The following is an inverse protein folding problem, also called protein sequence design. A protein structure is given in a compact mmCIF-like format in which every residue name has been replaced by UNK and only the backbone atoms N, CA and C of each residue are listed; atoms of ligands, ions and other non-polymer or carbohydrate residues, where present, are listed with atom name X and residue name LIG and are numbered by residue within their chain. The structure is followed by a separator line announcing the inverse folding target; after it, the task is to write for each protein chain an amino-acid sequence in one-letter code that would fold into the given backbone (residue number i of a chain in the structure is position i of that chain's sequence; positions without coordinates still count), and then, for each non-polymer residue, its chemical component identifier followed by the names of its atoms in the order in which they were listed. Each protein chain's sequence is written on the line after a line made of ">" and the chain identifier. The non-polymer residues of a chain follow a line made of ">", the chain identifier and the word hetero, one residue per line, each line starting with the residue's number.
data_IF_307925880638
#
_entry.id   IF_307925880638
#
_cell.length_a   1.000
_cell.length_b   1.000
_cell.length_c   1.000
_cell.angle_alpha   90.00
_cell.angle_beta   90.00
_cell.angle_gamma   90.00
#
_symmetry.space_group_name_H-M   'P 1'
#
loop_
_entity.id
_entity.type
_entity.pdbx_description
1 polymer ?
#
# COMPACT_ATOMS: atom_id res chain seq x y z
N UNK A 1 7.92 5.69 33.38
CA UNK A 1 6.89 5.33 32.35
C UNK A 1 6.87 6.61 31.83
N UNK A 2 7.53 6.86 30.51
CA UNK A 2 6.98 8.14 29.82
C UNK A 2 5.28 7.80 29.17
N UNK A 3 4.59 8.71 29.24
CA UNK A 3 3.05 8.66 29.08
C UNK A 3 3.06 10.00 27.88
N UNK A 4 2.45 9.96 26.88
CA UNK A 4 1.66 10.87 25.60
C UNK A 4 0.70 11.06 26.42
N UNK A 5 -0.29 12.10 26.88
CA UNK A 5 -1.62 12.38 27.51
C UNK A 5 -1.50 13.45 27.63
N UNK A 6 -2.53 13.56 26.78
CA UNK A 6 -3.53 15.56 26.82
C UNK A 6 -4.68 15.64 27.37
N UNK A 7 -4.91 16.37 28.42
CA UNK A 7 -6.08 16.45 29.73
C UNK A 7 -5.36 16.92 30.54
N UNK A 8 -6.40 16.37 31.81
CA UNK A 8 -6.21 16.87 33.04
C UNK A 8 -5.62 15.45 33.52
N UNK A 9 -4.41 16.02 34.48
CA UNK A 9 -3.57 15.42 35.08
C UNK A 9 -4.30 13.94 35.69
N UNK A 10 -3.81 13.07 35.81
CA UNK A 10 -4.98 12.12 37.17
C UNK A 10 -4.15 11.99 37.94
N UNK A 11 -5.19 11.76 39.12
CA UNK A 11 -4.72 12.12 40.71
C UNK A 11 -4.03 10.57 40.99
N UNK A 12 -4.37 9.68 40.26
CA UNK A 12 -3.83 8.25 40.89
C UNK A 12 -2.42 8.16 40.03
N UNK A 13 -1.71 8.94 39.40
CA UNK A 13 -0.59 8.97 38.82
C UNK A 13 0.65 8.40 39.91
N UNK A 14 1.22 7.53 39.67
CA UNK A 14 2.79 7.26 39.94
C UNK A 14 3.72 8.04 39.85
N UNK A 15 4.67 8.53 40.71
CA UNK A 15 5.58 9.31 41.38
C UNK A 15 6.70 8.76 39.92
N UNK A 16 6.57 7.78 39.50
CA UNK A 16 7.88 7.36 38.19
C UNK A 16 7.01 7.27 37.24
N UNK A 17 5.95 7.80 37.05
CA UNK A 17 5.45 8.10 35.79
C UNK A 17 5.08 9.96 35.42
N UNK A 18 6.08 10.13 34.14
CA UNK A 18 6.06 11.17 33.49
C UNK A 18 4.82 11.38 32.68
N UNK A 19 4.35 12.40 32.39
CA UNK A 19 3.74 13.04 31.32
C UNK A 19 3.71 13.96 30.44
N UNK A 20 3.68 13.66 28.98
CA UNK A 20 4.06 14.75 28.05
C UNK A 20 2.73 14.82 26.84
N UNK A 21 2.54 16.06 26.33
CA UNK A 21 1.70 16.29 25.61
C UNK A 21 2.14 15.92 24.25
N UNK A 22 3.84 15.87 23.56
CA UNK A 22 3.97 15.39 22.73
C UNK A 22 5.28 14.51 23.27
N UNK A 23 5.52 13.36 22.28
CA UNK A 23 7.02 12.63 23.18
C UNK A 23 7.55 12.10 21.34
N UNK A 24 8.94 12.36 21.38
CA UNK A 24 9.82 11.78 20.31
C UNK A 24 9.90 10.28 20.38
N UNK A 25 9.26 9.78 20.21
CA UNK A 25 9.11 8.12 20.37
C UNK A 25 10.16 7.30 19.43
N UNK A 26 10.21 7.70 18.42
CA UNK A 26 11.80 6.77 17.36
C UNK A 26 13.02 7.22 18.82
N UNK A 27 13.20 8.29 19.06
CA UNK A 27 14.13 8.48 19.90
C UNK A 27 14.21 7.97 20.88
N UNK A 28 12.99 7.56 21.47
CA UNK A 28 13.35 7.35 22.88
C UNK A 28 12.98 5.80 22.65
N UNK A 29 12.83 4.76 21.77
CA UNK A 29 12.68 3.57 21.57
C UNK A 29 14.11 3.22 21.08
N UNK A 30 14.67 3.97 20.33
CA UNK A 30 16.25 3.92 20.19
C UNK A 30 16.98 4.58 21.46
N UNK A 31 16.72 4.95 22.49
CA UNK A 31 17.29 5.09 23.66
C UNK A 31 17.98 3.41 24.31
N UNK A 32 18.97 3.44 25.07
CA UNK A 32 19.59 2.38 25.58
C UNK A 32 18.62 1.53 26.26
N UNK A 33 18.33 2.32 27.50
CA UNK A 33 17.12 2.09 28.65
C UNK A 33 15.96 1.73 28.26
N UNK A 34 15.68 1.98 26.90
CA UNK A 34 14.10 1.28 27.27
C UNK A 34 13.82 -0.16 26.59
N UNK A 35 13.28 -0.68 27.67
CA UNK A 35 12.82 -1.70 27.62
C UNK A 35 11.70 -2.66 27.46
N UNK A 36 10.43 -2.30 26.90
CA UNK A 36 9.45 -2.38 26.85
C UNK A 36 8.89 -1.01 26.09
N UNK A 37 7.90 -1.51 24.79
CA UNK A 37 6.58 -0.30 24.52
C UNK A 37 5.62 -1.00 24.22
N UNK A 38 4.36 -0.18 25.23
CA UNK A 38 3.21 -0.13 25.07
C UNK A 38 2.41 0.77 23.98
N UNK A 39 2.02 -0.80 22.86
CA UNK A 39 1.52 0.20 21.69
C UNK A 39 0.23 -0.67 21.47
N UNK A 40 -1.03 0.59 20.49
CA UNK A 40 -1.64 -0.04 20.02
C UNK A 40 -1.73 -0.48 19.03
N UNK A 41 -0.46 -0.83 18.84
CA UNK A 41 -0.17 -1.64 17.29
C UNK A 41 -0.06 -1.25 16.14
N UNK A 42 -0.36 0.01 15.61
CA UNK A 42 -0.09 0.90 14.58
C UNK A 42 1.31 0.34 14.09
N UNK A 43 0.94 0.43 12.47
CA UNK A 43 2.02 -0.31 11.93
C UNK A 43 3.71 1.03 11.77
N UNK A 44 3.30 2.02 12.33
CA UNK A 44 4.87 2.90 11.73
C UNK A 44 5.16 2.46 13.41
N UNK A 45 4.08 2.47 14.45
CA UNK A 45 4.66 2.43 15.72
C UNK A 45 5.41 0.99 16.11
N UNK A 46 4.73 0.21 15.06
CA UNK A 46 5.39 -1.34 15.40
C UNK A 46 7.05 -1.72 14.61
N UNK A 47 7.18 -0.91 13.48
CA UNK A 47 8.23 -0.39 12.38
C UNK A 47 9.33 0.49 13.35
N UNK A 48 9.14 1.28 14.14
CA UNK A 48 9.96 2.15 14.96
C UNK A 48 10.68 1.38 16.42
N UNK A 49 9.37 0.22 16.69
CA UNK A 49 9.82 -0.81 17.54
C UNK A 49 10.57 -2.00 17.36
N UNK A 50 10.36 -2.54 16.22
CA UNK A 50 11.22 -3.37 15.69
C UNK A 50 12.76 -2.84 14.79
N UNK A 51 12.75 -1.45 14.56
CA UNK A 51 13.99 -1.12 13.87
C UNK A 51 15.12 -0.96 15.16
N UNK A 52 14.73 -0.22 16.15
CA UNK A 52 15.56 -0.59 17.33
C UNK A 52 15.59 -1.76 18.54
N UNK A 53 14.75 -2.83 17.52
CA UNK A 53 14.59 -4.47 18.77
C UNK A 53 14.06 -3.83 19.99
N UNK A 54 12.71 -3.43 20.17
CA UNK A 54 12.45 -2.70 21.39
C UNK A 54 10.83 -4.29 21.21
N UNK A 55 10.81 -5.06 22.35
CA UNK A 55 9.34 -5.60 22.75
C UNK A 55 8.67 -5.12 22.95
N UNK A 56 7.01 -5.74 22.68
CA UNK A 56 6.26 -4.85 23.05
C UNK A 56 4.57 -5.38 23.59
N UNK A 57 4.37 -4.50 24.29
CA UNK A 57 2.82 -4.86 24.98
C UNK A 57 1.75 -4.63 24.16
N UNK A 58 1.23 -4.79 23.52
CA UNK A 58 0.06 -4.74 22.38
C UNK A 58 -1.56 -4.69 22.79
N UNK A 59 -1.92 -3.32 22.49
CA UNK A 59 -3.25 -3.66 22.82
C UNK A 59 -3.95 -2.83 21.97
N UNK A 60 -4.40 -4.17 20.99
CA UNK A 60 -5.28 -3.36 19.61
C UNK A 60 -6.32 -2.67 20.20
N UNK A 61 -6.71 -1.53 18.96
CA UNK A 61 -7.84 -0.90 19.07
C UNK A 61 -9.28 -1.16 18.12
N UNK A 62 -8.77 -1.07 16.82
CA UNK A 62 -9.30 -1.28 15.29
C UNK A 62 -8.82 -1.84 14.29
N UNK A 63 -9.41 -1.77 13.46
CA UNK A 63 -8.72 -2.27 12.03
C UNK A 63 -7.53 -3.37 11.71
N UNK A 64 -6.39 -3.09 11.25
CA UNK A 64 -5.35 -3.94 11.32
C UNK A 64 -4.35 -4.31 12.11
N UNK A 65 -4.82 -3.36 13.23
CA UNK A 65 -3.71 -3.53 14.36
C UNK A 65 -3.68 -4.79 14.62
N UNK A 66 -5.10 -5.54 14.65
CA UNK A 66 -5.30 -7.10 15.45
C UNK A 66 -4.14 -8.12 14.71
N UNK A 67 -4.33 -7.78 13.40
CA UNK A 67 -3.06 -8.64 12.32
C UNK A 67 -1.40 -8.24 12.88
N UNK A 68 -1.52 -7.28 13.00
CA UNK A 68 -0.15 -6.17 13.38
C UNK A 68 0.17 -7.22 14.50
N UNK A 69 -0.55 -7.20 15.78
CA UNK A 69 -0.13 -7.76 16.91
C UNK A 69 0.17 -9.04 16.74
N UNK A 70 -1.15 -9.96 15.90
CA UNK A 70 -1.09 -11.36 15.80
C UNK A 70 0.09 -11.82 15.35
N UNK A 71 1.05 -10.78 14.23
CA UNK A 71 2.03 -11.13 13.32
C UNK A 71 3.16 -11.11 14.79
N UNK A 72 3.33 -10.14 15.09
CA UNK A 72 4.53 -9.60 16.11
C UNK A 72 4.56 -10.96 17.52
N UNK A 73 3.39 -11.21 18.00
CA UNK A 73 3.57 -12.31 18.40
C UNK A 73 3.61 -13.43 18.15
N UNK A 74 3.28 -13.86 16.95
CA UNK A 74 3.64 -15.18 16.08
C UNK A 74 5.38 -15.41 15.84
N UNK A 75 6.47 -14.11 16.22
CA UNK A 75 7.34 -13.72 15.93
C UNK A 75 8.02 -13.55 17.47
N UNK A 76 7.26 -14.09 18.64
CA UNK A 76 7.76 -13.85 19.48
C UNK A 76 8.13 -12.97 20.07
N UNK A 77 8.15 -11.58 19.65
CA UNK A 77 8.58 -9.97 19.78
C UNK A 77 7.37 -9.13 20.99
N UNK A 78 6.45 -9.67 21.12
CA UNK A 78 5.22 -9.13 21.91
C UNK A 78 4.08 -9.83 22.44
N UNK A 79 3.40 -9.47 23.58
CA UNK A 79 2.25 -9.88 24.18
C UNK A 79 1.25 -9.32 23.95
N UNK A 80 0.00 -9.76 23.46
CA UNK A 80 -1.02 -8.94 22.90
C UNK A 80 -2.48 -8.85 24.74
N UNK A 81 -2.89 -7.93 24.60
CA UNK A 81 -3.74 -7.23 25.77
C UNK A 81 -5.00 -7.09 25.55
N UNK A 82 -6.45 -7.97 25.53
CA UNK A 82 -7.48 -7.18 24.86
C UNK A 82 -7.99 -6.27 26.48
N UNK A 83 -8.41 -4.94 25.50
CA UNK A 83 -8.63 -3.61 25.96
C UNK A 83 -9.86 -3.65 26.89
N UNK A 84 -10.79 -4.56 26.50
CA UNK A 84 -12.34 -4.84 27.16
C UNK A 84 -12.07 -5.48 28.01
N UNK A 85 -11.39 -6.42 28.15
CA UNK A 85 -11.35 -7.44 29.00
C UNK A 85 -10.12 -7.58 30.30
N UNK A 86 -8.99 -7.02 29.94
CA UNK A 86 -7.67 -6.89 30.83
C UNK A 86 -8.60 -6.01 31.78
N UNK A 87 -7.81 -6.48 33.24
CA UNK A 87 -7.29 -5.63 34.28
C UNK A 87 -6.03 -5.18 34.40
N UNK A 88 -6.22 -4.13 35.60
CA UNK A 88 -4.56 -3.58 35.83
C UNK A 88 -3.35 -4.69 36.38
N UNK A 89 -3.74 -6.08 36.73
CA UNK A 89 -2.98 -6.85 37.02
C UNK A 89 -2.63 -7.40 35.64
N UNK A 90 -3.73 -7.80 34.45
CA UNK A 90 -2.83 -8.80 33.29
C UNK A 90 -2.01 -7.99 33.05
N UNK A 91 -2.46 -6.16 32.72
CA UNK A 91 -1.33 -5.51 32.26
C UNK A 91 0.23 -5.58 33.19
N UNK A 92 0.21 -5.51 33.97
CA UNK A 92 0.81 -5.51 34.63
C UNK A 92 2.20 -7.07 34.93
N UNK A 93 1.30 -7.77 34.98
CA UNK A 93 1.91 -8.98 34.84
C UNK A 93 2.52 -9.59 33.51
N UNK A 94 1.45 -9.12 32.78
CA UNK A 94 2.27 -8.96 30.67
C UNK A 94 3.49 -7.77 31.16
N UNK A 95 3.56 -6.91 31.32
CA UNK A 95 4.77 -5.76 31.09
C UNK A 95 5.81 -6.84 31.41
N UNK A 96 5.91 -6.83 32.53
CA UNK A 96 6.83 -7.83 33.76
C UNK A 96 7.38 -8.76 32.69
N UNK A 97 6.07 -9.83 32.10
CA UNK A 97 6.85 -10.89 31.20
C UNK A 97 7.34 -10.55 30.38
N UNK A 98 7.37 -9.45 29.38
CA UNK A 98 8.02 -8.93 28.40
C UNK A 98 9.35 -8.57 28.53
N UNK A 99 9.41 -7.42 29.57
CA UNK A 99 11.13 -6.93 30.55
C UNK A 99 11.71 -7.86 30.83
N UNK A 100 11.00 -9.36 32.14
CA UNK A 100 12.19 -10.02 31.97
C UNK A 100 12.57 -11.11 31.94
N UNK A 101 11.58 -11.81 30.71
CA UNK A 101 12.20 -12.93 30.13
C UNK A 101 12.83 -12.33 28.46
N UNK A 102 14.20 -13.24 28.31
CA UNK A 102 15.07 -12.52 27.39
C UNK A 102 14.27 -12.82 26.51
N UNK A 103 14.12 -13.93 26.09
CA UNK A 103 13.15 -13.98 25.00
C UNK A 103 12.55 -13.31 23.83
N UNK A 104 11.66 -12.52 24.64
CA UNK A 104 11.11 -10.97 23.91
C UNK A 104 12.07 -9.99 23.28
N UNK A 105 13.31 -9.86 24.51
CA UNK A 105 14.23 -9.08 23.96
C UNK A 105 14.95 -9.44 22.43
N UNK A 106 15.30 -10.62 22.66
CA UNK A 106 16.22 -11.92 22.03
C UNK A 106 15.40 -11.71 20.60
N UNK A 107 14.10 -12.23 20.66
CA UNK A 107 13.29 -11.57 19.35
C UNK A 107 13.43 -10.64 18.55
N UNK A 108 12.91 -9.88 19.66
CA UNK A 108 13.04 -8.47 18.82
C UNK A 108 14.10 -7.96 18.09
N UNK A 109 15.23 -8.33 18.67
CA UNK A 109 16.52 -7.68 18.59
C UNK A 109 17.40 -8.75 16.96
N UNK A 110 16.70 -9.92 16.83
CA UNK A 110 16.34 -10.41 15.94
C UNK A 110 15.98 -9.92 14.82
N UNK A 111 14.79 -9.38 15.17
CA UNK A 111 14.01 -8.65 14.14
C UNK A 111 14.81 -7.46 13.70
N UNK A 112 15.32 -6.81 14.64
CA UNK A 112 15.55 -5.44 13.93
C UNK A 112 16.93 -6.04 13.41
N UNK A 113 17.70 -6.83 13.64
CA UNK A 113 19.41 -7.22 12.73
C UNK A 113 18.33 -7.26 11.52
N UNK A 114 17.36 -8.35 11.30
CA UNK A 114 16.88 -8.85 9.94
C UNK A 114 16.74 -7.00 9.27
N UNK A 115 15.99 -6.39 9.37
CA UNK A 115 15.27 -5.13 9.39
C UNK A 115 16.26 -4.22 8.71
N UNK A 116 17.46 -3.84 9.60
CA UNK A 116 18.91 -3.62 9.23
C UNK A 116 18.98 -4.01 8.07
N UNK A 117 19.24 -5.44 7.78
CA UNK A 117 20.44 -6.07 6.92
C UNK A 117 20.06 -6.04 5.56
N UNK A 118 19.87 -4.86 4.74
CA UNK A 118 19.39 -4.45 3.23
C UNK A 118 20.45 -4.12 2.54
N UNK A 119 19.85 -4.25 0.73
CA UNK A 119 21.53 -3.62 0.49
C UNK A 119 21.44 -2.47 -0.21
N UNK A 120 20.45 -2.03 0.57
CA UNK A 120 20.15 -0.22 0.08
C UNK A 120 19.00 0.61 1.18
N UNK A 121 19.11 1.40 1.75
CA UNK A 121 18.06 2.46 2.30
C UNK A 121 16.72 2.29 1.59
N UNK A 122 16.04 2.42 2.45
CA UNK A 122 14.55 2.32 1.97
C UNK A 122 13.93 3.41 1.46
N UNK A 123 14.48 4.67 2.08
CA UNK A 123 14.34 5.72 1.07
C UNK A 123 14.79 6.20 0.02
N UNK A 124 16.40 5.69 -0.33
CA UNK A 124 17.27 5.72 -1.49
C UNK A 124 16.50 4.92 -2.77
N UNK A 125 15.91 4.06 -2.01
CA UNK A 125 15.07 2.85 -3.49
C UNK A 125 13.73 3.72 -3.73
N UNK A 126 13.51 4.40 -2.75
CA UNK A 126 11.84 4.62 -3.24
C UNK A 126 12.63 5.83 -4.32
N UNK A 127 13.16 6.91 -3.86
CA UNK A 127 14.10 7.72 -4.79
C UNK A 127 14.29 7.02 -6.15
N UNK A 128 15.33 6.28 -6.07
CA UNK A 128 15.91 5.62 -7.39
C UNK A 128 14.80 5.10 -8.43
N UNK A 129 13.44 4.64 -7.54
CA UNK A 129 11.91 4.17 -8.76
C UNK A 129 11.51 5.46 -8.79
N UNK A 130 11.13 6.65 -8.25
CA UNK A 130 10.78 7.93 -8.61
C UNK A 130 11.25 8.46 -9.95
N UNK A 131 12.62 8.66 -9.63
CA UNK A 131 13.73 9.35 -10.54
C UNK A 131 13.87 8.25 -11.71
N UNK A 132 13.46 6.89 -11.98
CA UNK A 132 13.89 5.64 -12.49
C UNK A 132 12.26 6.27 -13.77
N UNK A 133 11.49 6.07 -13.45
CA UNK A 133 10.27 6.32 -13.93
C UNK A 133 10.46 8.09 -14.82
N UNK A 134 10.37 8.71 -14.25
CA UNK A 134 11.19 10.54 -14.37
C UNK A 134 11.83 10.40 -15.73
N UNK A 135 12.86 9.71 -16.00
CA UNK A 135 13.80 9.09 -16.83
C UNK A 135 13.35 8.98 -17.99
N UNK A 136 12.63 7.65 -17.87
CA UNK A 136 11.88 6.71 -18.82
C UNK A 136 10.46 7.07 -19.43
N UNK A 137 9.92 8.18 -18.62
CA UNK A 137 8.81 8.65 -19.30
C UNK A 137 7.79 7.69 -18.78
N UNK A 138 7.72 6.95 -17.69
CA UNK A 138 7.12 5.74 -17.57
C UNK A 138 7.84 4.63 -17.19
N UNK A 139 7.11 3.44 -16.70
CA UNK A 139 7.46 1.72 -16.73
C UNK A 139 6.65 0.83 -17.44
N UNK A 140 6.16 1.38 -18.60
CA UNK A 140 5.16 0.17 -18.97
C UNK A 140 5.49 -1.09 -19.33
N UNK A 141 7.18 -1.36 -19.89
CA UNK A 141 8.30 -2.37 -19.65
C UNK A 141 8.72 -3.55 -18.68
N UNK A 142 7.95 -2.97 -17.32
CA UNK A 142 8.30 -3.65 -16.04
C UNK A 142 6.47 -4.41 -16.02
N UNK A 143 5.24 -3.77 -16.49
CA UNK A 143 4.09 -3.92 -15.94
C UNK A 143 3.81 -5.54 -16.59
N UNK A 144 3.15 -6.08 -15.43
CA UNK A 144 2.90 -7.16 -15.96
C UNK A 144 2.03 -7.10 -17.12
N UNK A 145 2.15 -8.28 -18.00
CA UNK A 145 1.85 -8.25 -19.08
C UNK A 145 0.19 -8.81 -19.46
N UNK A 146 -0.27 -8.87 -18.02
CA UNK A 146 -1.91 -9.44 -17.72
C UNK A 146 -2.97 -8.03 -18.18
N UNK A 147 -2.05 -6.76 -17.77
CA UNK A 147 -3.00 -5.96 -18.15
C UNK A 147 -2.85 -5.33 -19.66
N UNK A 148 -2.78 -6.27 -20.12
CA UNK A 148 -3.17 -6.05 -21.62
C UNK A 148 -3.76 -7.59 -22.27
N UNK A 149 -3.98 -8.60 -21.71
CA UNK A 149 -5.06 -9.35 -22.29
C UNK A 149 -6.22 -9.57 -21.63
N UNK A 150 -6.77 -10.07 -22.72
CA UNK A 150 -8.41 -10.43 -22.65
C UNK A 150 -8.53 -11.25 -21.41
N UNK A 151 -10.09 -11.07 -21.02
CA UNK A 151 -10.39 -12.06 -19.64
C UNK A 151 -10.68 -13.53 -19.99
N UNK A 152 -10.55 -14.01 -21.46
CA UNK A 152 -10.86 -15.56 -21.73
C UNK A 152 -9.32 -15.88 -22.03
N UNK A 153 -7.97 -14.84 -22.92
CA UNK A 153 -7.13 -15.26 -23.28
C UNK A 153 -6.13 -15.50 -21.54
N UNK A 154 -6.36 -14.47 -20.12
CA UNK A 154 -6.78 -14.61 -19.21
C UNK A 154 -6.78 -15.67 -18.15
N UNK A 155 -7.82 -16.21 -18.30
CA UNK A 155 -8.57 -17.76 -18.06
C UNK A 155 -8.10 -19.06 -18.62
N UNK A 156 -7.02 -18.36 -19.81
CA UNK A 156 -6.55 -19.80 -20.87
C UNK A 156 -7.77 -20.41 -21.66
N UNK A 157 -8.75 -19.98 -21.80
CA UNK A 157 -10.11 -20.22 -22.58
C UNK A 157 -9.78 -20.49 -24.05
N UNK A 158 -9.33 -19.63 -24.79
CA UNK A 158 -8.51 -20.08 -25.89
C UNK A 158 -7.97 -21.30 -26.08
N UNK A 159 -6.59 -21.72 -25.16
CA UNK A 159 -5.93 -22.89 -24.88
C UNK A 159 -6.73 -23.85 -24.72
N UNK A 160 -7.64 -23.96 -23.59
CA UNK A 160 -8.44 -24.45 -23.38
C UNK A 160 -9.41 -25.07 -24.51
N UNK A 161 -10.09 -24.31 -25.28
CA UNK A 161 -10.92 -24.67 -26.37
C UNK A 161 -9.95 -25.21 -27.77
N UNK A 162 -8.82 -24.72 -28.24
CA UNK A 162 -7.88 -25.23 -28.94
C UNK A 162 -7.75 -26.65 -28.42
N UNK A 163 -7.21 -27.14 -26.91
CA UNK A 163 -7.36 -28.66 -26.58
C UNK A 163 -8.37 -29.06 -27.03
N UNK A 164 -9.74 -29.12 -26.32
CA UNK A 164 -10.81 -29.76 -26.59
C UNK A 164 -10.93 -29.84 -28.38
N UNK A 165 -10.69 -28.26 -29.31
CA UNK A 165 -10.38 -29.11 -30.42
C UNK A 165 -9.93 -30.16 -30.98
N UNK A 166 -8.69 -30.08 -30.79
CA UNK A 166 -7.57 -31.15 -30.85
C UNK A 166 -8.10 -32.52 -30.48
N UNK A 167 -8.73 -32.66 -29.29
CA UNK A 167 -9.63 -34.12 -29.04
C UNK A 167 -10.66 -34.51 -29.47
N UNK A 168 -11.40 -33.00 -29.93
CA UNK A 168 -12.55 -33.59 -30.78
C UNK A 168 -12.39 -34.05 -32.25
N UNK A 169 -11.22 -33.63 -32.50
CA UNK A 169 -10.33 -33.84 -34.11
C UNK A 169 -10.24 -35.01 -34.26
N UNK A 170 -9.35 -35.35 -32.87
CA UNK A 170 -8.74 -36.54 -32.93
C UNK A 170 -9.88 -38.04 -32.40
N UNK A 171 -10.68 -37.53 -31.72
CA UNK A 171 -12.03 -38.47 -31.80
C UNK A 171 -12.34 -38.55 -33.21
N UNK A 172 -12.79 -37.60 -33.77
CA UNK A 172 -13.20 -37.66 -35.39
C UNK A 172 -12.38 -38.27 -36.32
N UNK A 173 -10.91 -38.01 -36.39
CA UNK A 173 -9.85 -38.84 -37.12
C UNK A 173 -9.86 -40.15 -36.27
N UNK A 174 -10.13 -40.54 -35.23
CA UNK A 174 -10.09 -42.04 -34.64
C UNK A 174 -12.08 -42.59 -35.36
N UNK A 175 -12.41 -42.01 -35.00
CA UNK A 175 -13.70 -42.66 -35.95
C UNK A 175 -13.68 -42.36 -37.35
N UNK A 176 -13.12 -41.63 -38.13
CA UNK A 176 -13.01 -41.74 -39.64
C UNK A 176 -12.13 -42.71 -39.64
N UNK A 177 -10.82 -42.87 -39.29
CA UNK A 177 -9.51 -44.14 -39.54
C UNK A 177 -10.49 -45.86 -38.74
N UNK A 178 -11.36 -45.55 -38.34
CA UNK A 178 -11.95 -47.05 -37.89
C UNK A 178 -13.30 -47.00 -39.42
N UNK A 179 -13.47 -45.65 -39.96
CA UNK A 179 -14.08 -45.71 -41.05
C UNK A 179 -13.35 -45.79 -42.55
N UNK A 180 -11.87 -45.55 -42.37
CA UNK A 180 -10.82 -45.14 -43.59
C UNK A 180 -9.77 -45.77 -43.37
N UNK A 181 -9.43 -47.02 -42.85
CA UNK A 181 -8.93 -47.73 -43.90
C UNK A 181 -8.91 -48.05 -45.02
N UNK A 182 -9.25 -47.24 -45.55
CA UNK A 182 -9.22 -47.18 -47.37
C UNK A 182 -8.63 -45.80 -47.92
N UNK A 183 -7.51 -45.69 -47.82
CA UNK A 183 -6.46 -44.65 -49.00
C UNK A 183 -5.94 -43.44 -47.99
N UNK A 184 -4.25 -43.10 -48.71
CA UNK A 184 -3.26 -43.19 -48.36
C UNK A 184 -2.67 -41.08 -48.84
N UNK A 185 -2.05 -40.63 -47.70
CA UNK A 185 -0.72 -40.02 -47.56
C UNK A 185 -1.36 -38.94 -48.88
N UNK A 186 -0.90 -37.18 -48.26
CA UNK A 186 0.06 -37.27 -47.06
C UNK A 186 1.18 -35.71 -47.96
N UNK A 187 1.22 -35.02 -47.46
CA UNK A 187 2.38 -33.80 -47.23
C UNK A 187 2.42 -32.10 -46.79
N UNK A 188 3.74 -31.76 -46.35
CA UNK A 188 4.01 -30.85 -44.56
C UNK A 188 4.39 -29.44 -45.03
N UNK A 189 3.79 -28.69 -44.16
CA UNK A 189 4.08 -27.67 -43.83
C UNK A 189 5.59 -26.73 -43.99
N UNK A 190 5.83 -25.24 -43.99
CA UNK A 190 5.89 -24.44 -42.62
C UNK A 190 6.08 -22.85 -42.50
N UNK A 191 6.08 -22.30 -41.50
CA UNK A 191 5.41 -21.18 -41.30
C UNK A 191 6.76 -19.85 -41.50
N UNK A 192 7.20 -19.08 -41.44
CA UNK A 192 8.11 -18.08 -41.14
C UNK A 192 7.45 -17.18 -40.04
N UNK A 193 8.30 -16.35 -39.20
CA UNK A 193 8.08 -15.59 -37.95
C UNK A 193 8.75 -14.16 -37.81
N UNK A 194 8.96 -13.47 -37.30
CA UNK A 194 9.79 -12.61 -36.55
C UNK A 194 10.34 -11.09 -37.22
N UNK A 195 10.68 -10.22 -36.55
CA UNK A 195 10.12 -9.44 -35.22
C UNK A 195 10.63 -7.83 -35.28
N UNK A 196 10.58 -7.21 -34.17
CA UNK A 196 10.38 -5.89 -33.82
C UNK A 196 11.81 -5.42 -33.29
N UNK A 197 11.30 -4.42 -33.21
CA UNK A 197 12.57 -3.34 -33.14
C UNK A 197 12.34 -2.61 -31.55
N UNK A 198 13.71 -2.39 -31.26
CA UNK A 198 14.17 -1.55 -30.10
C UNK A 198 14.67 -0.50 -30.00
N UNK A 199 14.82 0.23 -29.01
CA UNK A 199 15.47 1.91 -28.61
C UNK A 199 15.81 2.05 -27.54
N UNK A 200 17.00 2.99 -27.78
CA UNK A 200 17.92 2.98 -26.43
C UNK A 200 17.30 4.31 -25.26
N UNK A 201 18.39 4.55 -24.16
CA UNK A 201 17.90 5.45 -23.19
C UNK A 201 18.85 6.92 -23.07
N UNK A 202 18.56 7.62 -22.58
CA UNK A 202 19.46 9.13 -22.28
C UNK A 202 19.34 9.31 -21.11
N UNK A 203 20.23 10.08 -20.13
CA UNK A 203 20.69 10.26 -19.26
C UNK A 203 19.79 11.48 -18.38
N UNK A 204 19.59 11.29 -16.58
CA UNK A 204 18.83 11.87 -15.97
C UNK A 204 18.88 13.65 -16.47
N UNK A 205 17.59 14.44 -15.95
CA UNK A 205 17.37 15.64 -15.47
C UNK A 205 16.32 15.62 -14.49
N UNK A 206 16.77 16.94 -13.73
CA UNK A 206 15.40 17.77 -12.65
C UNK A 206 14.34 17.65 -13.74
N UNK A 207 13.04 17.10 -12.58
CA UNK A 207 12.03 17.13 -12.91
C UNK A 207 10.75 17.85 -11.62
N UNK A 208 9.80 17.86 -12.32
CA UNK A 208 8.57 18.52 -11.49
C UNK A 208 7.78 17.67 -10.86
N UNK A 209 7.17 17.34 -9.68
CA UNK A 209 7.12 16.48 -8.97
C UNK A 209 5.51 16.74 -8.68
N UNK A 210 3.99 16.74 -8.58
CA UNK A 210 3.12 16.76 -8.54
C UNK A 210 2.56 15.94 -7.17
N UNK A 211 2.13 16.56 -6.15
CA UNK A 211 1.72 15.46 -4.88
C UNK A 211 0.22 15.71 -4.74
N UNK A 212 -0.65 14.40 -4.37
CA UNK A 212 -1.87 14.60 -4.13
C UNK A 212 -1.72 13.99 -2.99
N UNK A 213 -1.41 14.69 -1.79
CA UNK A 213 -1.38 14.06 -0.31
C UNK A 213 -2.85 13.43 0.55
N UNK A 214 -2.48 12.58 1.09
CA UNK A 214 -3.60 12.37 2.20
C UNK A 214 -2.91 12.74 3.92
N UNK A 215 -3.61 12.85 5.11
CA UNK A 215 -3.40 13.32 6.18
C UNK A 215 -3.30 12.58 6.80
N UNK A 216 -2.31 13.02 8.16
CA UNK A 216 -2.34 11.60 9.21
C UNK A 216 -0.81 11.15 8.93
N UNK A 217 -0.97 9.62 9.30
CA UNK A 217 0.04 8.94 8.79
C UNK A 217 0.83 8.51 7.27
N UNK A 218 -0.30 8.90 6.46
CA UNK A 218 -0.04 8.50 5.19
C UNK A 218 0.64 9.96 4.74
N UNK A 219 0.36 11.47 4.70
CA UNK A 219 1.50 12.34 5.12
C UNK A 219 2.56 12.12 5.45
N UNK A 220 2.84 11.76 6.38
CA UNK A 220 4.25 11.30 7.82
C UNK A 220 5.52 10.76 6.43
N UNK A 221 4.77 9.59 6.00
CA UNK A 221 4.84 8.41 5.05
C UNK A 221 5.99 8.54 3.87
N UNK A 222 4.60 9.96 3.39
CA UNK A 222 5.09 11.08 1.75
C UNK A 222 5.88 11.69 2.16
N UNK A 223 5.62 12.67 3.01
CA UNK A 223 6.62 13.74 2.99
C UNK A 223 8.57 13.34 3.39
N UNK A 224 8.38 11.94 3.82
CA UNK A 224 9.73 11.44 4.34
C UNK A 224 10.45 11.38 2.78
N UNK A 225 9.75 10.87 1.35
CA UNK A 225 10.05 10.85 0.21
C UNK A 225 10.51 11.81 -0.50
N UNK A 226 9.33 12.96 -0.24
CA UNK A 226 9.51 14.26 -0.78
C UNK A 226 10.53 15.06 -0.51
N UNK A 227 10.66 15.31 1.23
CA UNK A 227 11.87 15.50 1.74
C UNK A 227 13.53 15.14 0.72
N UNK A 228 13.80 14.19 0.33
CA UNK A 228 14.56 13.52 0.00
C UNK A 228 14.61 13.88 -1.39
N UNK A 229 13.41 13.95 -2.17
CA UNK A 229 13.35 14.35 -3.67
C UNK A 229 13.68 15.69 -4.10
N UNK A 230 13.49 16.37 -2.77
CA UNK A 230 13.82 18.07 -3.13
C UNK A 230 15.36 18.47 -2.84
N UNK A 231 16.15 17.49 -1.91
CA UNK A 231 17.33 17.61 -1.95
C UNK A 231 18.03 17.10 -3.06
N UNK A 232 17.24 16.17 -4.09
CA UNK A 232 17.95 15.76 -5.06
C UNK A 232 17.25 17.17 -6.69
N UNK A 233 17.53 17.76 -5.96
CA UNK A 233 16.92 19.31 -6.68
C UNK A 233 15.94 18.96 -7.73
N UNK A 234 14.50 18.54 -7.09
CA UNK A 234 14.01 18.39 -7.90
C UNK A 234 12.47 19.33 -7.59
N UNK A 235 11.49 19.89 -8.30
CA UNK A 235 10.38 21.25 -7.61
C UNK A 235 9.31 20.39 -7.44
N UNK A 236 8.92 20.51 -6.20
CA UNK A 236 7.63 19.81 -5.70
C UNK A 236 6.76 20.65 -5.36
N UNK A 237 5.34 20.25 -5.78
CA UNK A 237 3.72 21.17 -5.68
C UNK A 237 3.14 20.55 -4.99
N UNK A 238 2.78 20.67 -3.77
CA UNK A 238 1.65 19.81 -3.17
C UNK A 238 0.10 20.69 -2.95
N UNK A 239 -0.99 19.65 -3.51
CA UNK A 239 -2.32 20.13 -3.39
C UNK A 239 -3.03 19.92 -2.14
N UNK A 240 -2.80 21.31 -1.06
CA UNK A 240 -3.68 20.86 0.51
C UNK A 240 -4.74 21.49 0.16
N UNK A 241 -5.55 20.77 1.00
CA UNK A 241 -7.10 20.46 1.38
C UNK A 241 -7.10 21.63 2.37
N UNK A 242 -7.96 23.10 2.54
CA UNK A 242 -7.96 24.12 3.51
C UNK A 242 -8.34 23.37 4.83
N UNK A 243 -8.61 22.23 4.82
CA UNK A 243 -9.71 21.39 6.27
C UNK A 243 -8.24 20.73 6.53
N UNK A 244 -6.76 20.65 6.16
CA UNK A 244 -6.18 19.35 6.61
C UNK A 244 -5.31 19.79 8.01
N UNK A 245 -5.36 19.06 8.89
CA UNK A 245 -4.78 18.97 10.35
C UNK A 245 -3.25 19.17 10.74
N UNK A 246 -2.46 18.15 9.83
CA UNK A 246 -0.96 18.03 10.02
C UNK A 246 0.00 18.67 8.87
N UNK A 247 -1.08 19.13 7.52
CA UNK A 247 -0.08 19.78 7.06
C UNK A 247 -0.56 21.33 7.07
N UNK A 248 0.47 21.80 7.82
CA UNK A 248 1.12 23.10 8.47
C UNK A 248 1.79 23.70 7.04
N UNK A 249 0.82 24.67 6.48
CA UNK A 249 1.79 24.88 4.76
C UNK A 249 2.75 26.07 4.82
N UNK A 250 2.65 27.11 6.42
CA UNK A 250 3.59 28.10 6.42
C UNK A 250 5.13 27.52 7.10
N UNK A 251 5.48 25.93 7.49
CA UNK A 251 6.20 25.47 7.98
C UNK A 251 7.11 24.11 6.80
N UNK A 252 6.31 24.06 6.16
CA UNK A 252 6.36 23.15 5.03
C UNK A 252 7.52 23.45 3.64
N UNK A 253 8.67 23.46 3.31
CA UNK A 253 9.57 23.81 2.37
C UNK A 253 9.46 23.86 0.58
N UNK A 254 7.93 23.09 0.75
CA UNK A 254 7.59 22.91 -0.84
C UNK A 254 6.58 23.99 -1.25
N UNK A 255 6.56 23.90 -2.43
CA UNK A 255 5.42 25.20 -3.26
C UNK A 255 3.82 24.00 -3.00
N UNK A 256 3.22 24.95 -2.38
CA UNK A 256 1.62 24.49 -2.02
C UNK A 256 0.70 25.51 -2.63
N UNK A 257 -0.22 24.65 -2.83
CA UNK A 257 -1.48 24.77 -4.08
C UNK A 257 -2.59 24.68 -2.80
N UNK A 258 -3.24 25.47 -2.33
CA UNK A 258 -4.34 25.32 -1.38
C UNK A 258 -5.86 25.11 -2.33
N UNK A 259 -6.21 24.05 -1.84
CA UNK A 259 -8.01 23.57 -2.47
C UNK A 259 -8.81 24.06 -1.58
N UNK A 260 -9.32 25.37 -1.36
CA UNK A 260 -10.53 25.24 -0.89
C UNK A 260 -12.18 24.54 -0.86
N UNK A 261 -11.95 24.23 0.07
CA UNK A 261 -13.03 23.43 0.94
C UNK A 261 -14.73 23.60 1.27
N UNK A 262 -15.20 24.08 1.01
CA UNK A 262 -16.50 24.22 1.82
C UNK A 262 -17.12 23.30 3.45
N UNK A 263 -15.93 22.75 3.95
CA UNK A 263 -16.07 21.49 4.99
C UNK A 263 -14.98 22.08 6.30
N UNK A 264 -15.48 22.42 7.23
CA UNK A 264 -14.45 22.79 8.50
C UNK A 264 -13.65 21.96 9.35
N UNK A 265 -13.09 22.40 9.78
CA UNK A 265 -11.94 21.19 10.40
C UNK A 265 -11.86 20.74 11.66
N UNK A 266 -13.36 20.65 12.40
CA UNK A 266 -13.98 20.19 13.11
C UNK A 266 -15.11 18.88 12.33
N UNK A 267 -15.71 19.02 11.75
CA UNK A 267 -16.30 18.16 11.00
C UNK A 267 -16.05 16.63 10.47
N UNK A 268 -14.65 17.50 9.96
CA UNK A 268 -13.59 16.62 9.19
C UNK A 268 -13.38 15.45 10.33
N UNK A 269 -12.99 16.22 11.41
CA UNK A 269 -12.46 14.91 12.43
C UNK A 269 -13.85 14.03 12.78
N UNK A 270 -14.81 14.29 13.29
CA UNK A 270 -15.86 13.51 13.67
C UNK A 270 -16.05 12.24 12.65
N UNK A 271 -16.05 12.86 10.99
CA UNK A 271 -16.58 11.57 10.51
C UNK A 271 -15.13 11.61 9.31
N UNK A 272 -14.56 10.81 9.80
CA UNK A 272 -13.06 11.22 9.06
C UNK A 272 -13.15 10.32 7.43
N UNK A 273 -13.92 9.21 7.76
CA UNK A 273 -14.33 8.18 6.49
C UNK A 273 -14.97 8.87 5.55
N UNK A 274 -16.32 9.71 5.92
CA UNK A 274 -17.14 10.84 5.45
C UNK A 274 -16.68 12.02 4.91
N UNK A 275 -15.31 12.45 5.43
CA UNK A 275 -15.07 13.68 4.91
C UNK A 275 -14.34 13.01 4.04
N UNK A 276 -13.20 12.26 3.68
CA UNK A 276 -12.43 11.88 2.52
C UNK A 276 -13.45 11.70 1.38
N UNK A 277 -14.20 10.64 1.84
CA UNK A 277 -15.34 10.00 0.73
C UNK A 277 -15.91 11.48 -0.14
N UNK A 278 -16.30 12.64 1.01
CA UNK A 278 -17.32 13.51 -0.01
C UNK A 278 -16.06 14.70 -0.65
N UNK A 279 -14.92 14.94 -0.19
CA UNK A 279 -13.99 15.66 -0.83
C UNK A 279 -13.76 14.95 -2.19
N UNK A 280 -13.70 13.54 -2.30
CA UNK A 280 -13.29 13.29 -3.74
C UNK A 280 -14.43 13.42 -4.76
N UNK A 281 -15.68 12.95 -4.52
CA UNK A 281 -16.80 13.55 -5.10
C UNK A 281 -17.54 14.56 -5.63
N UNK A 282 -16.87 15.68 -4.31
CA UNK A 282 -17.66 16.81 -4.48
C UNK A 282 -16.68 17.99 -4.63
N UNK A 283 -15.05 17.73 -4.94
CA UNK A 283 -14.15 18.41 -5.32
C UNK A 283 -13.91 19.30 -7.25
N UNK A 284 -14.52 17.66 -7.86
CA UNK A 284 -14.53 18.36 -9.20
C UNK A 284 -15.96 18.66 -9.77
N UNK A 285 -16.69 19.29 -8.57
CA UNK A 285 -18.16 19.88 -8.87
C UNK A 285 -17.73 21.62 -8.58
N UNK A 286 -16.72 21.81 -8.44
CA UNK A 286 -16.60 23.14 -7.56
C UNK A 286 -16.25 24.09 -8.30
N UNK A 287 -16.90 25.05 -8.85
CA UNK A 287 -16.95 26.34 -9.31
C UNK A 287 -15.00 26.16 -10.09
N UNK A 288 -14.24 26.50 -9.88
CA UNK A 288 -13.02 26.59 -9.49
C UNK A 288 -11.83 25.24 -9.96
N UNK A 289 -12.56 24.45 -10.21
CA UNK A 289 -11.96 23.49 -10.84
C UNK A 289 -11.22 23.31 -12.32
N UNK A 290 -12.06 23.98 -13.23
CA UNK A 290 -11.25 23.85 -14.37
C UNK A 290 -10.35 24.67 -14.63
N UNK A 291 -10.33 25.95 -13.54
CA UNK A 291 -9.26 26.97 -13.29
C UNK A 291 -8.14 26.26 -12.99
N UNK A 292 -7.93 25.41 -11.93
CA UNK A 292 -7.17 24.72 -10.93
C UNK A 292 -6.64 23.38 -12.11
N UNK A 293 -7.21 22.90 -13.16
CA UNK A 293 -6.61 21.87 -13.96
C UNK A 293 -5.41 22.58 -15.09
N UNK A 294 -6.55 24.15 -15.57
CA UNK A 294 -5.93 24.84 -16.20
C UNK A 294 -4.29 25.35 -15.96
N UNK A 295 -4.24 25.77 -14.57
CA UNK A 295 -3.00 25.51 -13.97
C UNK A 295 -2.03 24.66 -14.05
N UNK A 296 -2.18 23.57 -13.62
CA UNK A 296 -1.58 22.31 -13.39
C UNK A 296 -1.12 21.97 -14.68
N UNK A 297 -2.27 22.19 -15.66
CA UNK A 297 -1.50 21.82 -17.20
C UNK A 297 -0.31 23.18 -17.92
N UNK A 298 -0.58 23.83 -17.55
CA UNK A 298 -0.41 24.85 -17.51
C UNK A 298 1.94 24.88 -16.79
N UNK A 299 1.50 24.42 -16.05
CA UNK A 299 2.81 24.17 -14.90
C UNK A 299 4.08 22.90 -15.44
N UNK A 300 3.02 22.29 -16.35
CA UNK A 300 3.84 21.05 -17.34
C UNK A 300 4.96 19.81 -16.02
N UNK A 301 3.76 19.26 -14.80
CA UNK A 301 4.85 18.23 -13.87
C UNK A 301 5.13 17.12 -15.21
N UNK A 302 5.83 16.32 -14.61
CA UNK A 302 6.86 15.42 -15.19
C UNK A 302 5.98 13.95 -14.43
N UNK A 303 5.28 14.24 -13.13
CA UNK A 303 4.96 12.62 -12.32
C UNK A 303 4.02 13.14 -11.63
N UNK A 304 2.72 12.46 -11.03
CA UNK A 304 1.79 12.65 -10.37
C UNK A 304 2.34 11.53 -9.20
N UNK A 305 2.74 11.66 -8.13
CA UNK A 305 2.66 10.72 -6.81
C UNK A 305 1.05 11.10 -6.19
N UNK A 306 0.52 9.75 -5.82
CA UNK A 306 -0.74 9.62 -5.70
C UNK A 306 -0.80 8.58 -3.78
N UNK A 307 -1.65 9.22 -3.00
CA UNK A 307 -2.03 8.43 -1.52
C UNK A 307 -3.34 8.14 -1.94
N UNK A 308 -3.65 6.15 -1.99
CA UNK A 308 -5.08 5.49 -2.79
C UNK A 308 -6.09 5.58 -1.29
N UNK A 309 -5.75 6.65 -0.34
CA UNK A 309 -7.12 6.93 0.48
C UNK A 309 -7.75 7.27 -0.18
N UNK A 310 -7.93 8.39 -0.77
CA UNK A 310 -9.31 9.03 -1.22
C UNK A 310 -8.71 8.91 -3.24
N UNK A 311 -9.72 8.57 -4.00
CA UNK A 311 -9.04 7.98 -5.47
C UNK A 311 -9.86 9.73 -6.17
N UNK A 312 -8.73 10.50 -6.62
CA UNK A 312 -8.56 11.84 -7.16
C UNK A 312 -7.13 11.96 -7.60
N UNK A 313 -5.58 11.80 -7.00
CA UNK A 313 -4.56 11.82 -7.56
C UNK A 313 -4.89 11.34 -9.07
N UNK A 314 -5.05 10.05 -9.38
CA UNK A 314 -4.87 9.49 -10.98
C UNK A 314 -5.91 9.75 -11.51
N UNK A 315 -7.21 10.45 -11.36
CA UNK A 315 -8.28 11.08 -12.29
C UNK A 315 -7.25 12.55 -12.90
N UNK A 316 -6.17 13.08 -11.95
CA UNK A 316 -5.90 14.50 -12.31
C UNK A 316 -4.62 14.13 -13.25
N UNK A 317 -3.67 13.25 -12.63
CA UNK A 317 -3.13 12.26 -13.60
C UNK A 317 -3.31 11.93 -15.03
N UNK A 318 -4.42 11.40 -15.05
CA UNK A 318 -4.77 11.07 -16.36
C UNK A 318 -5.54 12.33 -17.21
N UNK A 319 -6.23 13.22 -16.66
CA UNK A 319 -7.20 14.57 -17.13
C UNK A 319 -5.68 15.52 -17.69
N UNK A 320 -4.44 15.53 -16.75
CA UNK A 320 -3.11 15.99 -17.27
C UNK A 320 -2.46 15.80 -18.00
N UNK A 321 -2.49 14.26 -18.43
CA UNK A 321 -1.86 13.27 -18.99
C UNK A 321 -0.65 13.46 -18.94
N UNK A 322 -0.43 12.75 -17.70
CA UNK A 322 1.08 12.55 -16.80
C UNK A 322 1.22 10.70 -16.38
N UNK A 323 2.37 10.85 -16.07
CA UNK A 323 2.80 9.00 -15.60
C UNK A 323 2.22 9.40 -13.91
N UNK A 324 1.72 8.49 -13.25
CA UNK A 324 1.58 8.42 -11.98
C UNK A 324 1.91 7.03 -10.83
N UNK A 325 2.38 7.77 -9.65
CA UNK A 325 2.94 6.32 -8.94
C UNK A 325 2.24 6.51 -7.53
N UNK A 326 2.09 5.41 -7.32
CA UNK A 326 0.75 5.08 -5.81
C UNK A 326 1.80 4.90 -4.64
N UNK A 327 1.41 5.85 -3.50
CA UNK A 327 2.06 5.14 -2.18
C UNK A 327 0.56 4.30 -1.57
N UNK A 328 0.79 2.97 -1.59
CA UNK A 328 -0.28 2.38 -1.51
C UNK A 328 0.36 1.53 0.23
N UNK A 329 -1.09 1.74 1.17
CA UNK A 329 -0.88 0.96 1.98
C UNK A 329 -1.15 -0.60 2.28
N UNK A 330 -2.67 -0.44 2.05
CA UNK A 330 -3.40 -1.77 1.80
C UNK A 330 -5.13 -1.71 2.11
N UNK A 331 -5.77 -3.11 1.45
CA UNK A 331 -6.96 -2.89 1.10
C UNK A 331 -7.58 -4.18 2.15
N UNK A 332 -8.69 -3.49 2.37
CA UNK A 332 -9.62 -5.03 3.28
C UNK A 332 -9.66 -6.27 2.43
N UNK A 333 -8.81 -6.74 3.09
CA UNK A 333 -8.82 -8.43 2.37
C UNK A 333 -8.31 -8.54 0.88
N UNK A 334 -7.10 -7.75 0.55
CA UNK A 334 -6.36 -7.25 -0.35
C UNK A 334 -6.98 -7.45 -2.04
N UNK A 335 -7.79 -6.82 -2.23
CA UNK A 335 -9.13 -6.74 -3.20
C UNK A 335 -7.96 -5.59 -4.07
N UNK A 336 -8.42 -4.47 -3.63
CA UNK A 336 -6.99 -3.67 -4.88
C UNK A 336 -6.26 -4.13 -5.27
N UNK A 337 -5.03 -4.57 -3.90
CA UNK A 337 -3.61 -5.17 -4.72
C UNK A 337 -3.78 -6.20 -5.88
N UNK A 338 -5.48 -7.47 -5.05
CA UNK A 338 -5.19 -8.56 -6.38
C UNK A 338 -5.84 -8.08 -7.55
N UNK A 339 -6.98 -7.01 -7.67
CA UNK A 339 -7.99 -7.13 -8.69
C UNK A 339 -7.31 -5.73 -9.71
N UNK A 340 -6.91 -4.42 -8.98
CA UNK A 340 -6.54 -3.27 -9.32
C UNK A 340 -4.82 -3.42 -9.63
N UNK A 341 -4.30 -3.97 -9.19
CA UNK A 341 -3.14 -3.96 -9.15
C UNK A 341 -2.30 -5.30 -9.55
N UNK A 342 -3.39 -6.40 -9.97
CA UNK A 342 -3.12 -7.36 -10.38
C UNK A 342 -2.36 -8.38 -9.89
N UNK A 343 -1.82 -8.43 -8.51
CA UNK A 343 -0.95 -8.51 -7.42
C UNK A 343 -1.47 -10.18 -7.44
N UNK A 344 0.11 -11.02 -7.08
CA UNK A 344 -0.23 -12.62 -7.08
C UNK A 344 -0.64 -12.79 -5.43
N UNK A 345 -1.78 -12.65 -4.72
CA UNK A 345 -1.79 -12.93 -3.69
C UNK A 345 -2.76 -14.07 -3.65
N UNK A 346 -2.31 -15.17 -3.25
CA UNK A 346 -3.13 -16.64 -3.11
C UNK A 346 -3.86 -17.00 -1.83
N UNK A 347 -5.04 -16.83 -1.76
CA UNK A 347 -6.23 -16.72 -0.93
C UNK A 347 -5.90 -18.37 0.10
N UNK A 348 -5.23 -19.14 -0.91
CA UNK A 348 -4.83 -20.69 -0.07
C UNK A 348 -4.03 -20.54 0.98
N UNK A 349 -3.08 -19.68 0.78
CA UNK A 349 -1.53 -19.52 1.39
C UNK A 349 -1.73 -18.19 2.26
N UNK A 350 -2.00 -16.77 1.37
CA UNK A 350 -1.73 -15.54 2.35
C UNK A 350 -3.07 -15.39 2.57
N UNK A 351 -3.11 -15.01 4.43
CA UNK A 351 -4.35 -14.78 4.95
C UNK A 351 -4.42 -12.87 4.08
N UNK A 352 -6.28 -12.96 3.90
CA UNK A 352 -6.67 -11.57 4.10
C UNK A 352 -6.33 -10.41 4.88
N UNK A 353 -6.00 -9.53 4.50
CA UNK A 353 -5.48 -8.09 5.67
C UNK A 353 -6.92 -8.05 6.61
N UNK A 354 -6.69 -7.81 7.89
CA UNK A 354 -7.52 -7.96 9.10
C UNK A 354 -8.62 -9.16 8.88
N UNK A 355 -8.03 -9.89 8.69
CA UNK A 355 -8.09 -11.86 8.83
C UNK A 355 -7.83 -12.48 10.58
N UNK A 356 -6.55 -11.54 10.66
CA UNK A 356 -6.48 -12.40 12.22
C UNK A 356 -5.49 -13.49 12.03
N UNK A 357 -5.75 -13.98 10.65
CA UNK A 357 -4.76 -15.05 10.52
C UNK A 357 -3.70 -15.08 10.19
N UNK A 358 -2.55 -16.16 10.77
CA UNK A 358 -1.18 -16.19 10.67
C UNK A 358 -0.66 -16.86 9.21
N UNK A 359 0.60 -17.73 9.41
CA UNK A 359 1.23 -18.04 8.66
C UNK A 359 0.85 -19.73 8.44
N UNK A 360 0.71 -20.24 9.62
CA UNK A 360 0.22 -21.53 9.28
C UNK A 360 -0.84 -21.90 9.80
N UNK A 361 -1.23 -21.92 9.01
CA UNK A 361 -3.01 -21.90 8.58
C UNK A 361 -3.22 -23.68 8.50
N UNK A 362 -4.52 -24.04 9.15
CA UNK A 362 -5.15 -25.41 9.30
C UNK A 362 -5.91 -25.53 8.06
N UNK A 363 -6.55 -26.46 7.45
CA UNK A 363 -7.50 -26.51 6.63
C UNK A 363 -8.46 -25.82 6.85
N UNK A 364 -9.35 -25.60 7.99
CA UNK A 364 -10.21 -24.99 7.88
C UNK A 364 -10.11 -23.37 8.13
N UNK A 365 -8.87 -23.12 8.60
CA UNK A 365 -8.51 -21.43 8.39
C UNK A 365 -8.77 -21.24 6.95
N UNK A 366 -7.69 -22.43 6.34
CA UNK A 366 -7.80 -21.95 4.81
C UNK A 366 -9.48 -21.70 4.17
N UNK A 367 -10.18 -22.31 4.63
CA UNK A 367 -11.39 -22.38 4.31
C UNK A 367 -12.16 -21.38 4.41
N UNK A 368 -11.86 -20.43 5.71
CA UNK A 368 -12.43 -19.53 6.42
C UNK A 368 -11.72 -17.81 5.63
N UNK A 369 -10.55 -18.36 5.42
CA UNK A 369 -9.82 -17.41 4.88
C UNK A 369 -9.98 -17.18 3.05
N UNK A 370 -10.47 -18.12 2.20
CA UNK A 370 -11.09 -18.36 1.10
C UNK A 370 -12.90 -17.79 1.58
N UNK A 371 -13.39 -17.56 2.09
CA UNK A 371 -14.68 -16.84 2.59
C UNK A 371 -14.22 -15.56 2.75
N UNK A 372 -13.59 -15.19 3.77
CA UNK A 372 -13.31 -13.97 3.82
C UNK A 372 -12.82 -13.20 2.74
N UNK A 373 -11.53 -13.43 1.48
CA UNK A 373 -11.56 -13.21 0.28
C UNK A 373 -12.80 -13.18 -0.43
N UNK A 374 -14.10 -13.77 -0.43
CA UNK A 374 -14.96 -13.71 -1.13
C UNK A 374 -16.18 -12.91 -1.16
N UNK A 375 -16.39 -12.59 0.48
CA UNK A 375 -16.77 -11.82 0.64
C UNK A 375 -16.19 -10.60 0.62
N UNK A 376 -14.90 -10.18 1.01
CA UNK A 376 -14.46 -8.68 0.68
C UNK A 376 -14.82 -8.47 -0.50
N UNK A 377 -14.45 -8.98 -2.04
CA UNK A 377 -14.33 -8.56 -3.06
C UNK A 377 -16.01 -8.67 -2.98
N UNK A 378 -16.92 -9.41 -2.91
CA UNK A 378 -17.98 -8.99 -2.84
C UNK A 378 -18.49 -7.37 -2.22
N UNK A 379 -17.86 -7.15 -1.11
CA UNK A 379 -18.20 -5.77 -0.91
C UNK A 379 -17.83 -4.79 -0.94
N UNK A 380 -16.52 -5.01 -2.09
CA UNK A 380 -16.15 -4.05 -2.70
C UNK A 380 -16.82 -3.63 -4.44
N UNK A 381 -17.27 -4.65 -4.59
CA UNK A 381 -17.58 -4.75 -5.62
C UNK A 381 -19.42 -3.92 -5.83
N UNK A 382 -19.90 -4.09 -4.34
CA UNK A 382 -20.98 -3.23 -3.90
C UNK A 382 -21.24 -2.15 -3.76
N UNK A 383 -20.27 -2.06 -2.47
CA UNK A 383 -19.99 -0.68 -1.99
C UNK A 383 -19.33 0.37 -2.58
N UNK A 384 -18.08 -0.38 -3.14
CA UNK A 384 -16.93 0.91 -3.61
C UNK A 384 -17.07 0.74 -4.99
N UNK A 385 -16.40 -0.23 -5.77
CA UNK A 385 -16.57 -0.26 -7.08
C UNK A 385 -17.39 0.39 -8.10
N UNK A 386 -18.66 0.03 -7.66
CA UNK A 386 -19.84 0.48 -8.28
C UNK A 386 -20.33 1.84 -8.13
N UNK A 387 -19.63 2.80 -6.98
CA UNK A 387 -19.73 3.94 -7.16
C UNK A 387 -18.85 4.83 -7.38
N UNK A 388 -17.12 4.53 -7.88
CA UNK A 388 -15.88 4.93 -8.02
C UNK A 388 -16.31 4.47 -9.76
N UNK A 389 -16.64 3.63 -10.45
CA UNK A 389 -16.56 3.48 -11.62
C UNK A 389 -17.62 4.82 -12.14
N UNK A 390 -18.78 5.00 -11.28
CA UNK A 390 -19.95 5.66 -12.38
C UNK A 390 -18.86 7.30 -11.95
N UNK A 391 -18.18 7.44 -10.73
CA UNK A 391 -17.84 8.87 -10.80
C UNK A 391 -16.10 8.70 -12.04
N UNK A 392 -15.39 7.73 -12.04
CA UNK A 392 -14.56 7.57 -13.00
C UNK A 392 -15.10 7.98 -14.36
N UNK A 393 -16.53 7.51 -14.72
CA UNK A 393 -17.15 7.27 -16.10
C UNK A 393 -17.35 8.88 -16.37
N UNK A 394 -17.82 9.39 -15.25
CA UNK A 394 -18.24 10.82 -15.16
C UNK A 394 -17.45 12.32 -15.50
N UNK A 395 -16.30 12.00 -14.56
CA UNK A 395 -14.80 12.72 -14.65
C UNK A 395 -14.29 12.89 -16.07
N UNK A 396 -14.11 11.52 -16.47
CA UNK A 396 -13.01 11.30 -17.55
C UNK A 396 -14.21 11.34 -18.76
N UNK A 397 -15.62 11.28 -18.90
CA UNK A 397 -16.72 11.36 -20.06
C UNK A 397 -16.60 10.44 -20.53
N UNK A 398 -15.81 8.84 -20.36
CA UNK A 398 -15.76 7.82 -20.66
C UNK A 398 -16.17 6.98 -20.07
N UNK A 399 -16.71 5.20 -20.39
CA UNK A 399 -17.15 4.75 -19.40
C UNK A 399 -15.48 3.93 -19.03
N UNK A 400 -15.48 3.83 -17.94
CA UNK A 400 -13.69 3.83 -17.34
C UNK A 400 -13.95 2.81 -15.59
N UNK A 401 -13.61 2.37 -15.48
CA UNK A 401 -13.43 1.49 -14.28
C UNK A 401 -12.77 1.88 -12.76
N UNK A 402 -12.40 1.98 -11.71
CA UNK A 402 -11.47 2.09 -10.18
C UNK A 402 -10.04 1.47 -10.98
N UNK A 403 -10.90 -0.08 -11.43
CA UNK A 403 -9.37 -0.77 -11.76
C UNK A 403 -8.57 -0.55 -13.02
N UNK A 404 -9.34 -0.22 -13.92
CA UNK A 404 -8.44 0.22 -14.70
C UNK A 404 -7.53 1.26 -15.38
N UNK A 405 -8.12 2.25 -14.32
CA UNK A 405 -7.47 3.87 -13.71
C UNK A 405 -6.26 3.35 -12.82
N UNK A 406 -6.69 2.61 -11.92
CA UNK A 406 -5.33 2.33 -10.37
C UNK A 406 -4.21 1.21 -11.40
N UNK A 407 -4.98 0.37 -12.35
CA UNK A 407 -3.92 -0.53 -13.05
C UNK A 407 -2.92 0.43 -14.48
N UNK A 408 -3.30 1.50 -14.50
CA UNK A 408 -2.57 2.39 -15.44
C UNK A 408 -1.44 3.06 -14.27
N UNK A 409 -1.72 2.76 -12.86
CA UNK A 409 -0.34 3.43 -12.57
C UNK A 409 1.02 3.22 -12.92
N UNK A 410 2.29 3.78 -13.16
CA UNK A 410 3.33 3.29 -13.67
C UNK A 410 4.29 2.31 -12.29
N UNK A 411 3.97 3.00 -11.41
CA UNK A 411 4.85 1.93 -10.02
C UNK A 411 3.32 2.07 -8.56
N UNK A 412 3.83 0.84 -7.99
CA UNK A 412 3.06 0.64 -6.44
C UNK A 412 4.00 0.72 -5.62
N UNK A 413 3.90 1.46 -5.01
CA UNK A 413 4.94 1.95 -3.61
C UNK A 413 4.31 1.46 -2.66
N UNK A 414 4.08 -0.03 -1.96
CA UNK A 414 3.40 -0.79 -1.10
C UNK A 414 4.19 -0.31 0.48
N UNK A 415 3.68 0.43 1.28
CA UNK A 415 4.52 0.86 2.81
C UNK A 415 4.30 -0.53 3.65
N UNK A 416 5.40 -1.49 3.36
CA UNK A 416 5.45 -2.90 4.23
C UNK A 416 6.68 -3.19 4.20
N UNK A 417 6.67 -4.39 5.15
CA UNK A 417 7.92 -4.66 5.14
C UNK A 417 8.44 -6.28 5.23
N UNK A 418 9.06 -6.62 4.26
CA UNK A 418 8.94 -7.86 3.49
C UNK A 418 8.74 -8.85 4.76
N UNK A 419 9.70 -9.15 5.65
CA UNK A 419 9.61 -10.02 6.73
C UNK A 419 8.75 -9.56 8.01
N UNK A 420 7.93 -8.88 7.78
CA UNK A 420 6.71 -8.42 8.68
C UNK A 420 5.33 -9.10 7.85
N UNK A 421 5.42 -9.21 6.96
CA UNK A 421 4.17 -9.57 5.54
C UNK A 421 4.50 -11.11 5.69
N UNK A 422 3.59 -11.83 4.90
CA UNK A 422 3.64 -12.90 4.81
C UNK A 422 4.18 -13.22 3.53
N UNK A 423 5.29 -14.44 3.31
CA UNK A 423 6.07 -14.28 1.86
C UNK A 423 5.26 -15.05 1.02
N UNK A 424 4.87 -13.68 -0.28
CA UNK A 424 4.47 -14.41 -1.26
C UNK A 424 5.16 -13.43 -2.71
N UNK A 425 5.21 -14.26 -3.87
CA UNK A 425 5.67 -12.78 -5.23
C UNK A 425 5.45 -11.29 -5.12
N UNK A 426 6.29 -10.90 -5.00
CA UNK A 426 6.30 -9.08 -5.39
C UNK A 426 6.96 -9.34 -6.63
N UNK A 427 5.89 -8.42 -7.43
CA UNK A 427 6.61 -7.80 -8.45
C UNK A 427 7.39 -6.38 -8.89
N UNK A 428 8.50 -6.45 -9.60
CA UNK A 428 9.39 -5.66 -9.38
C UNK A 428 8.83 -4.29 -9.45
N UNK A 429 7.49 -3.90 -9.66
CA UNK A 429 6.57 -2.83 -9.78
C UNK A 429 6.23 -2.90 -7.94
N UNK A 430 6.39 -3.34 -6.79
CA UNK A 430 6.16 -3.27 -5.74
C UNK A 430 6.97 -3.22 -5.18
N UNK A 431 8.34 -1.58 -4.94
CA UNK A 431 8.79 -1.83 -4.31
C UNK A 431 8.34 -1.29 -2.83
N UNK A 432 8.59 -2.46 -1.82
CA UNK A 432 8.46 -2.30 -0.22
C UNK A 432 9.30 -0.90 0.05
N UNK A 433 8.53 0.19 -0.14
CA UNK A 433 8.45 1.38 1.08
C UNK A 433 9.17 1.04 2.41
N UNK A 434 10.59 -0.13 2.98
CA UNK A 434 10.51 -0.19 4.36
C UNK A 434 10.70 0.99 5.20
N UNK A 435 9.98 0.94 6.40
CA UNK A 435 10.06 2.00 6.82
C UNK A 435 11.25 3.28 7.05
N UNK A 436 10.31 4.52 6.20
CA UNK A 436 11.44 5.45 5.36
C UNK A 436 11.20 6.51 7.25
N UNK A 437 10.68 6.12 7.98
CA UNK A 437 10.66 7.02 9.13
C UNK A 437 11.42 7.15 10.35
N UNK A 438 11.54 5.26 10.63
CA UNK A 438 12.46 5.05 11.27
C UNK A 438 13.72 5.02 10.95
N UNK A 439 14.24 5.33 9.88
CA UNK A 439 15.83 5.19 9.37
C UNK A 439 16.10 6.93 9.32
N UNK A 440 15.44 7.97 9.41
CA UNK A 440 15.90 8.61 8.98
C UNK A 440 16.11 9.95 10.09
N UNK A 441 15.49 9.50 11.64
CA UNK A 441 15.47 10.20 12.52
C UNK A 441 16.74 9.69 13.40
N UNK A 442 17.85 8.70 12.93
CA UNK A 442 19.37 9.23 13.80
C UNK A 442 20.37 10.14 13.07
N UNK A 443 20.35 10.67 14.19
CA UNK A 443 21.71 11.53 13.85
C UNK A 443 22.67 10.96 13.27
N UNK A 444 23.73 11.03 12.35
CA UNK A 444 25.17 11.08 12.58
C UNK A 444 25.98 10.88 14.12
#
# INVERSE_FOLDING_TARGET
>A
VLWRYTGKKPETLGANTRLYEWIPQNDLLGHPQTRAFITHCGTNGIYEAIYHGVPMVGIPLFGDQHDNIARIKAKGAAVEVDLQRMTSSDLLNTLKAVINNPSYKENAMKLSRIHHDQPMKPLDRAVFWIEFIMRHKGAKHLRPAIHNLTWYQYNSLDVIGFLLACMATFIFLVTKCCLFCYWKFGKTAKKKKKELHLCLFDSGRTGKVLVWPEDFSYWINLKVILEELLLHTHEITILVPSGSLLLDHTKIPFNVEIIQLPVTKEAFIEEFDTGLYTISFEVPKLSWWDELLNRLQAAKFDICIDDTLSFCGESVAELLNIPFIYSFWFSYGNVIERLCAEHLIPSSYVPGITSVLTDNVTFIQKLKNWFFYAMSEMLYSYDIFLEWDKYYSKVLGKPTTLCEIMGKAEMWLIRTYRDFEFLHPYYLILNLLEDCTASLQSPC
#
